data_IF_020163795058
#
_entry.id   IF_020163795058
#
_cell.length_a   1.000
_cell.length_b   1.000
_cell.length_c   1.000
_cell.angle_alpha   90.00
_cell.angle_beta   90.00
_cell.angle_gamma   90.00
#
_symmetry.space_group_name_H-M   'P 1'
#
loop_
_entity.id
_entity.type
_entity.pdbx_description
1 polymer ?
#
# COMPACT_ATOMS: atom_id res chain seq x y z
N UNK A 1 -36.29 -1.64 -67.01
CA UNK A 1 -36.78 -3.16 -68.28
C UNK A 1 -35.83 -3.78 -68.34
N UNK A 2 -35.88 -4.76 -68.45
CA UNK A 2 -35.00 -5.96 -69.68
C UNK A 2 -32.86 -5.60 -69.12
N UNK A 3 -32.57 -6.67 -69.80
CA UNK A 3 -32.10 -7.97 -70.37
C UNK A 3 -31.07 -9.36 -69.98
N UNK A 4 -31.36 -10.29 -69.70
CA UNK A 4 -30.44 -11.37 -70.37
C UNK A 4 -29.00 -11.30 -71.13
N UNK A 5 -28.15 -12.04 -70.89
CA UNK A 5 -26.80 -12.81 -71.43
C UNK A 5 -25.68 -11.80 -72.08
N UNK A 6 -25.08 -12.43 -72.14
CA UNK A 6 -23.65 -13.96 -71.96
C UNK A 6 -22.30 -13.66 -72.06
N UNK A 7 -21.56 -14.84 -71.63
CA UNK A 7 -20.28 -15.35 -72.03
C UNK A 7 -18.68 -14.75 -72.70
N UNK A 8 -17.50 -15.22 -71.48
CA UNK A 8 -16.33 -15.45 -72.25
C UNK A 8 -15.23 -14.67 -73.18
N UNK A 9 -14.02 -15.02 -72.80
CA UNK A 9 -13.30 -15.72 -71.74
C UNK A 9 -11.74 -14.83 -71.10
N UNK A 10 -11.20 -15.78 -70.11
CA UNK A 10 -9.80 -15.78 -69.03
C UNK A 10 -8.98 -15.33 -69.38
N UNK A 11 -7.53 -15.01 -68.56
CA UNK A 11 -6.61 -15.48 -68.35
C UNK A 11 -6.38 -15.92 -66.32
N UNK A 12 -6.27 -16.53 -65.59
CA UNK A 12 -5.01 -17.20 -64.72
C UNK A 12 -4.81 -16.00 -63.16
N UNK A 13 -5.50 -16.32 -62.34
CA UNK A 13 -4.44 -16.77 -61.08
C UNK A 13 -4.74 -16.90 -59.84
N UNK A 14 -4.36 -18.12 -59.34
CA UNK A 14 -3.95 -19.48 -58.11
C UNK A 14 -4.89 -19.02 -57.34
N UNK A 15 -5.61 -20.32 -56.80
CA UNK A 15 -6.49 -20.46 -55.51
C UNK A 15 -6.04 -21.79 -55.32
N UNK A 16 -5.40 -22.47 -53.93
CA UNK A 16 -5.55 -23.38 -53.29
C UNK A 16 -6.83 -24.04 -52.86
N UNK A 17 -6.90 -25.04 -53.02
CA UNK A 17 -8.15 -25.77 -52.61
C UNK A 17 -8.54 -26.02 -51.17
N UNK A 18 -9.75 -26.11 -50.64
CA UNK A 18 -10.40 -26.43 -49.90
C UNK A 18 -11.06 -27.69 -49.95
N UNK A 19 -10.09 -28.67 -48.89
CA UNK A 19 -10.32 -30.36 -49.07
C UNK A 19 -11.59 -30.21 -47.57
N UNK A 20 -13.27 -30.73 -47.88
CA UNK A 20 -13.93 -31.26 -46.72
C UNK A 20 -13.68 -32.26 -46.57
N UNK A 21 -13.34 -32.53 -45.27
CA UNK A 21 -13.65 -33.47 -44.45
C UNK A 21 -15.07 -34.36 -44.22
N UNK A 22 -14.84 -35.43 -44.05
CA UNK A 22 -16.50 -35.68 -44.11
C UNK A 22 -16.92 -36.15 -42.34
N UNK A 23 -17.60 -35.06 -42.22
CA UNK A 23 -18.49 -35.11 -40.43
C UNK A 23 -18.27 -36.65 -39.73
N UNK A 24 -18.13 -37.77 -40.36
CA UNK A 24 -18.01 -38.68 -39.83
C UNK A 24 -16.90 -39.49 -39.55
N UNK A 25 -15.48 -38.70 -39.79
CA UNK A 25 -14.17 -38.61 -38.79
C UNK A 25 -14.18 -37.75 -37.54
N UNK A 26 -14.92 -37.01 -37.79
CA UNK A 26 -14.99 -36.16 -36.44
C UNK A 26 -15.86 -36.84 -35.14
N UNK A 27 -16.73 -37.45 -35.65
CA UNK A 27 -17.77 -38.07 -34.38
C UNK A 27 -17.02 -39.52 -34.19
N UNK A 28 -16.48 -40.33 -34.68
CA UNK A 28 -15.89 -41.29 -34.47
C UNK A 28 -14.79 -40.94 -33.75
N UNK A 29 -13.86 -39.99 -33.83
CA UNK A 29 -12.80 -39.52 -32.89
C UNK A 29 -12.86 -39.07 -31.31
N UNK A 30 -14.26 -38.18 -31.33
CA UNK A 30 -14.85 -38.08 -30.28
C UNK A 30 -15.39 -39.19 -29.15
N UNK A 31 -15.93 -40.40 -29.94
CA UNK A 31 -16.58 -41.31 -29.18
C UNK A 31 -15.20 -41.87 -29.03
N UNK A 32 -14.53 -42.36 -29.64
CA UNK A 32 -13.33 -42.88 -29.01
C UNK A 32 -12.60 -42.43 -27.54
N UNK A 33 -12.84 -40.89 -27.51
CA UNK A 33 -12.03 -39.88 -26.84
C UNK A 33 -12.83 -40.24 -25.45
N UNK A 34 -14.05 -39.90 -25.81
CA UNK A 34 -15.17 -40.29 -24.51
C UNK A 34 -14.99 -41.57 -24.14
N UNK A 35 -14.92 -42.69 -24.84
CA UNK A 35 -14.73 -44.14 -24.53
C UNK A 35 -13.40 -44.42 -23.42
N UNK A 36 -12.03 -43.23 -23.82
CA UNK A 36 -10.94 -43.73 -23.15
C UNK A 36 -11.16 -43.09 -21.95
N UNK A 37 -11.80 -41.60 -21.54
CA UNK A 37 -12.36 -41.15 -20.54
C UNK A 37 -13.13 -41.89 -19.29
N UNK A 38 -14.05 -42.90 -19.88
CA UNK A 38 -14.74 -43.38 -19.31
C UNK A 38 -14.18 -44.88 -18.69
N UNK A 39 -13.22 -45.39 -19.19
CA UNK A 39 -12.26 -46.43 -19.18
C UNK A 39 -11.41 -46.36 -18.03
N UNK A 40 -10.98 -44.91 -17.91
CA UNK A 40 -10.32 -44.13 -16.95
C UNK A 40 -10.79 -43.87 -16.03
N UNK A 41 -11.67 -43.22 -15.72
CA UNK A 41 -12.82 -43.15 -14.47
C UNK A 41 -13.13 -44.59 -14.07
N UNK A 42 -13.66 -45.48 -14.81
CA UNK A 42 -14.01 -46.77 -14.31
C UNK A 42 -12.64 -47.51 -14.01
N UNK A 43 -11.27 -47.37 -14.30
CA UNK A 43 -9.88 -47.87 -13.83
C UNK A 43 -9.69 -47.20 -12.16
N UNK A 44 -10.10 -45.87 -12.32
CA UNK A 44 -9.68 -44.67 -11.16
C UNK A 44 -10.56 -45.57 -9.49
N UNK A 45 -12.05 -45.64 -10.23
CA UNK A 45 -12.86 -45.90 -8.88
C UNK A 45 -12.94 -47.75 -8.66
N UNK A 46 -12.03 -48.28 -9.88
CA UNK A 46 -12.24 -49.56 -9.26
C UNK A 46 -10.91 -50.01 -8.22
N UNK A 47 -10.01 -48.95 -8.93
CA UNK A 47 -8.41 -48.67 -7.61
C UNK A 47 -9.02 -48.04 -7.01
N UNK A 48 -9.88 -47.35 -6.19
CA UNK A 48 -9.99 -47.28 -5.16
C UNK A 48 -10.97 -47.63 -4.41
N UNK A 49 -11.68 -48.67 -4.55
CA UNK A 49 -12.53 -49.70 -4.20
C UNK A 49 -11.25 -51.30 -3.81
N UNK A 50 -10.29 -51.19 -4.54
CA UNK A 50 -9.36 -52.32 -4.15
C UNK A 50 -8.72 -51.77 -2.82
N UNK A 51 -8.19 -50.23 -2.82
CA UNK A 51 -7.76 -49.87 -1.76
C UNK A 51 -8.85 -49.87 -0.65
N UNK A 52 -9.64 -49.98 -0.56
CA UNK A 52 -10.68 -49.68 0.72
C UNK A 52 -11.10 -51.11 0.72
N UNK A 53 -10.63 -52.65 0.65
CA UNK A 53 -11.35 -53.82 0.86
C UNK A 53 -10.06 -54.90 1.89
N UNK A 54 -9.14 -53.89 2.16
CA UNK A 54 -7.86 -54.58 2.86
C UNK A 54 -7.25 -53.92 4.06
N UNK A 55 -8.55 -54.34 5.53
CA UNK A 55 -7.26 -54.06 6.50
C UNK A 55 -6.68 -55.34 7.28
N UNK A 56 -5.71 -55.10 7.77
CA UNK A 56 -5.09 -53.51 8.62
C UNK A 56 -3.82 -53.33 8.18
N UNK A 57 -3.96 -51.97 7.41
CA UNK A 57 -2.81 -51.41 6.55
C UNK A 57 -1.66 -50.58 7.77
N UNK A 58 -2.01 -50.14 9.02
CA UNK A 58 -1.05 -50.01 10.07
C UNK A 58 0.44 -50.33 10.10
N UNK A 59 -0.26 -51.88 10.61
CA UNK A 59 1.06 -52.43 10.94
C UNK A 59 1.67 -52.81 9.52
N UNK A 60 1.47 -52.60 8.53
CA UNK A 60 1.55 -53.69 7.57
C UNK A 60 2.95 -52.08 6.41
N UNK A 61 2.13 -51.24 6.62
CA UNK A 61 3.04 -49.82 6.14
C UNK A 61 4.28 -49.16 6.85
N UNK A 62 4.47 -49.82 8.33
CA UNK A 62 5.50 -49.41 9.14
C UNK A 62 6.55 -50.62 8.89
N UNK A 63 6.25 -51.63 8.46
CA UNK A 63 6.73 -52.88 8.49
C UNK A 63 7.94 -53.14 7.08
N UNK A 64 8.42 -52.24 6.34
CA UNK A 64 9.21 -52.00 5.43
C UNK A 64 9.97 -50.53 5.06
N UNK A 65 11.09 -50.17 6.26
CA UNK A 65 11.12 -49.00 6.14
C UNK A 65 12.52 -48.95 5.50
N UNK A 66 13.20 -50.08 4.30
CA UNK A 66 14.77 -49.53 3.97
C UNK A 66 14.20 -48.79 2.99
N UNK A 67 15.34 -47.70 3.16
CA UNK A 67 15.46 -46.63 1.68
C UNK A 67 15.95 -47.20 0.43
N UNK A 68 14.58 -47.75 -0.34
CA UNK A 68 14.77 -48.52 -1.87
C UNK A 68 15.70 -47.33 -2.88
N UNK A 69 16.27 -46.04 -2.85
CA UNK A 69 16.74 -45.23 -3.38
C UNK A 69 17.99 -44.51 -2.89
N UNK A 70 18.84 -44.00 -3.42
CA UNK A 70 19.59 -43.27 -3.38
C UNK A 70 19.49 -41.64 -4.51
N UNK A 71 19.96 -40.80 -3.68
CA UNK A 71 19.43 -39.57 -4.44
C UNK A 71 21.25 -39.55 -5.22
N UNK A 72 21.42 -38.99 -6.60
CA UNK A 72 22.29 -38.53 -7.43
C UNK A 72 21.85 -37.31 -7.81
N UNK A 73 22.80 -35.98 -7.66
CA UNK A 73 23.16 -34.99 -8.71
C UNK A 73 23.70 -35.30 -9.51
N UNK A 74 22.70 -34.28 -11.06
CA UNK A 74 22.77 -35.23 -12.18
C UNK A 74 22.65 -33.25 -12.78
N UNK A 75 23.96 -32.83 -12.97
CA UNK A 75 24.06 -31.48 -13.10
C UNK A 75 22.94 -30.24 -12.22
N UNK A 76 21.98 -29.61 -12.94
CA UNK A 76 21.35 -29.00 -11.80
C UNK A 76 20.22 -29.69 -11.74
N UNK A 77 19.79 -31.01 -11.79
CA UNK A 77 18.52 -32.14 -11.99
C UNK A 77 18.94 -32.81 -10.80
N UNK A 78 17.79 -33.37 -9.97
CA UNK A 78 17.79 -33.82 -9.31
C UNK A 78 17.34 -35.85 -9.98
N UNK A 79 18.03 -36.71 -9.55
CA UNK A 79 17.88 -38.36 -10.11
C UNK A 79 17.72 -38.94 -8.43
N UNK A 80 16.38 -39.64 -9.11
CA UNK A 80 16.20 -41.21 -8.00
C UNK A 80 16.84 -42.56 -8.63
N UNK A 81 17.77 -43.05 -8.07
CA UNK A 81 18.01 -44.27 -8.45
C UNK A 81 17.83 -45.34 -7.61
N UNK A 82 16.95 -45.99 -7.90
CA UNK A 82 16.64 -46.90 -7.02
C UNK A 82 17.85 -48.43 -7.22
N UNK A 83 18.31 -48.58 -5.40
CA UNK A 83 19.07 -49.44 -5.09
C UNK A 83 18.93 -50.76 -5.83
N UNK A 84 18.07 -51.38 -5.82
CA UNK A 84 17.33 -52.43 -6.24
C UNK A 84 16.92 -52.73 -7.46
N UNK A 85 16.80 -53.66 -8.47
CA UNK A 85 16.08 -53.81 -9.74
C UNK A 85 14.80 -54.22 -9.75
N UNK A 86 14.00 -52.94 -10.09
CA UNK A 86 12.49 -53.00 -10.51
C UNK A 86 12.21 -53.86 -12.04
N UNK A 87 11.41 -54.93 -12.17
CA UNK A 87 10.70 -55.69 -12.96
C UNK A 87 9.18 -55.53 -13.26
N UNK A 88 8.93 -54.73 -14.51
CA UNK A 88 7.48 -54.76 -14.92
C UNK A 88 7.26 -55.48 -16.57
N UNK A 89 6.10 -56.29 -15.97
CA UNK A 89 5.91 -57.23 -17.18
C UNK A 89 5.26 -56.17 -18.37
N UNK A 90 5.47 -56.79 -19.37
CA UNK A 90 4.47 -56.65 -20.34
C UNK A 90 3.13 -56.19 -20.29
N UNK A 91 3.02 -55.02 -20.75
CA UNK A 91 1.29 -54.49 -20.18
C UNK A 91 0.88 -54.27 -19.11
N UNK A 92 2.02 -54.26 -17.68
CA UNK A 92 1.81 -53.52 -16.49
C UNK A 92 2.22 -52.60 -16.21
N UNK A 93 1.70 -51.74 -15.39
CA UNK A 93 2.44 -50.24 -14.84
C UNK A 93 2.69 -50.80 -13.73
N UNK A 94 3.40 -50.08 -12.66
CA UNK A 94 4.16 -50.39 -11.29
C UNK A 94 4.46 -48.62 -10.67
N UNK A 95 3.76 -48.49 -9.41
CA UNK A 95 4.50 -46.96 -8.58
C UNK A 95 5.22 -47.88 -7.89
N UNK A 96 6.53 -47.16 -7.83
CA UNK A 96 7.74 -47.41 -7.28
C UNK A 96 7.33 -46.02 -6.06
N UNK A 97 7.46 -46.52 -5.19
CA UNK A 97 7.62 -45.60 -3.82
C UNK A 97 8.99 -44.87 -3.49
N UNK A 98 9.42 -44.16 -4.24
CA UNK A 98 10.66 -43.36 -4.34
C UNK A 98 11.29 -42.78 -2.67
N UNK A 99 10.74 -42.72 -1.71
CA UNK A 99 11.04 -42.79 -0.34
C UNK A 99 9.58 -43.10 0.38
N UNK A 100 10.22 -44.32 1.35
CA UNK A 100 9.10 -44.72 2.72
C UNK A 100 9.51 -44.11 4.03
N UNK A 101 10.62 -43.35 4.26
CA UNK A 101 10.93 -42.90 5.49
C UNK A 101 9.91 -42.12 6.36
N UNK A 102 10.34 -42.10 7.53
CA UNK A 102 9.87 -41.19 8.99
C UNK A 102 10.82 -40.14 8.63
N UNK A 103 9.73 -39.11 8.69
CA UNK A 103 10.52 -37.53 8.50
C UNK A 103 10.09 -37.11 9.93
N UNK A 104 11.25 -36.76 10.81
CA UNK A 104 11.53 -36.34 12.18
C UNK A 104 10.83 -34.97 12.60
N UNK A 105 10.34 -34.66 13.59
CA UNK A 105 9.88 -32.94 14.01
C UNK A 105 9.13 -32.22 13.40
N UNK A 106 8.13 -33.23 12.51
CA UNK A 106 6.87 -32.45 11.58
C UNK A 106 5.73 -32.73 12.47
N UNK A 107 4.65 -31.16 12.62
CA UNK A 107 3.66 -30.69 13.62
C UNK A 107 3.21 -30.05 12.80
N UNK A 108 1.70 -30.46 13.13
CA UNK A 108 0.59 -30.45 12.49
C UNK A 108 0.19 -28.90 12.86
N UNK A 109 0.12 -27.59 12.17
CA UNK A 109 -0.18 -26.38 12.67
C UNK A 109 -1.23 -25.65 11.68
N UNK A 110 -1.53 -23.90 11.89
CA UNK A 110 -2.66 -23.13 11.56
C UNK A 110 -1.52 -22.40 10.67
N UNK A 111 -1.53 -22.19 9.15
CA UNK A 111 -1.47 -21.25 8.64
C UNK A 111 -2.12 -20.28 8.27
N UNK A 112 -2.21 -19.72 8.30
CA UNK A 112 -2.90 -17.50 8.10
C UNK A 112 -1.92 -17.02 6.39
N UNK A 113 -2.37 -16.80 5.60
CA UNK A 113 -2.41 -15.67 4.38
C UNK A 113 -3.00 -15.18 3.44
N UNK A 114 -3.90 -13.95 3.86
CA UNK A 114 -4.71 -13.47 3.49
C UNK A 114 -4.82 -13.54 2.28
N UNK A 115 -3.71 -13.40 1.18
CA UNK A 115 -4.31 -13.75 -0.13
C UNK A 115 -4.47 -15.00 -0.50
N UNK A 116 -3.96 -15.95 0.14
CA UNK A 116 -3.88 -17.00 -0.21
C UNK A 116 -5.67 -17.99 0.31
N UNK A 117 -6.28 -17.34 1.18
CA UNK A 117 -7.56 -17.70 2.14
C UNK A 117 -8.10 -16.84 3.11
N UNK A 118 -9.46 -16.61 2.78
CA UNK A 118 -10.43 -15.36 3.98
C UNK A 118 -9.99 -16.45 5.19
N UNK A 119 -10.03 -17.78 5.79
CA UNK A 119 -9.72 -18.45 6.74
C UNK A 119 -8.41 -19.47 7.14
N UNK A 120 -7.80 -19.18 8.42
CA UNK A 120 -6.72 -19.96 8.72
C UNK A 120 -7.00 -21.28 7.66
N UNK A 121 -5.47 -22.05 7.59
CA UNK A 121 -5.80 -23.54 6.98
C UNK A 121 -4.64 -24.62 7.66
N UNK A 122 -5.12 -25.74 8.30
CA UNK A 122 -4.13 -26.94 8.74
C UNK A 122 -3.12 -26.97 7.26
N UNK A 123 -2.23 -26.86 7.99
CA UNK A 123 -0.79 -26.86 7.54
C UNK A 123 0.25 -28.05 8.26
N UNK A 124 0.80 -28.75 7.67
CA UNK A 124 2.21 -29.84 7.85
C UNK A 124 2.91 -29.14 7.94
N UNK A 125 3.72 -28.74 8.96
CA UNK A 125 5.09 -27.82 9.34
C UNK A 125 6.26 -28.75 9.16
N UNK A 126 7.20 -29.41 8.54
CA UNK A 126 8.24 -30.08 8.56
C UNK A 126 9.82 -29.68 8.29
N UNK A 127 10.79 -30.60 8.97
CA UNK A 127 11.95 -30.18 8.08
C UNK A 127 12.50 -31.66 7.46
N UNK A 128 12.96 -31.49 6.24
CA UNK A 128 13.58 -32.61 5.33
C UNK A 128 14.58 -32.83 6.00
N UNK A 129 14.41 -34.23 6.55
CA UNK A 129 15.25 -34.79 7.69
C UNK A 129 16.47 -36.04 6.62
N UNK A 130 15.28 -36.52 5.83
CA UNK A 130 16.08 -37.70 4.35
C UNK A 130 17.52 -36.72 4.20
N UNK A 131 17.59 -37.88 3.55
CA UNK A 131 19.34 -37.88 2.45
C UNK A 131 19.01 -37.39 0.99
N UNK A 132 17.43 -37.28 0.55
CA UNK A 132 17.08 -37.18 -0.56
C UNK A 132 16.63 -35.72 -0.84
N UNK A 133 16.76 -35.15 -1.54
CA UNK A 133 15.86 -33.92 -2.45
C UNK A 133 14.33 -34.01 -2.44
N UNK A 134 13.57 -33.28 -2.15
CA UNK A 134 11.94 -34.31 -1.80
C UNK A 134 11.55 -32.87 -3.36
N UNK A 135 11.08 -33.22 -4.42
CA UNK A 135 10.74 -32.34 -5.51
C UNK A 135 9.20 -31.97 -5.36
N UNK A 136 9.39 -30.38 -5.61
CA UNK A 136 7.81 -29.79 -5.63
C UNK A 136 6.75 -30.92 -6.59
N UNK A 137 5.46 -30.73 -5.92
CA UNK A 137 4.09 -31.43 -6.21
C UNK A 137 2.91 -31.34 -5.50
N UNK A 138 1.86 -32.23 -5.85
CA UNK A 138 1.15 -32.30 -4.69
C UNK A 138 1.20 -33.21 -3.76
N UNK A 139 0.30 -32.89 -2.91
CA UNK A 139 0.77 -33.53 -1.30
C UNK A 139 -0.87 -34.89 -1.38
N UNK A 140 -0.61 -35.61 -1.13
CA UNK A 140 -2.12 -36.21 -0.16
C UNK A 140 -1.72 -36.35 1.07
N UNK A 141 -3.02 -35.76 2.10
CA UNK A 141 -2.43 -35.53 4.00
C UNK A 141 -3.25 -36.72 4.59
N UNK A 142 -3.06 -37.57 5.21
CA UNK A 142 -3.14 -39.23 5.67
C UNK A 142 -3.18 -38.79 7.18
N UNK A 143 -4.50 -38.94 8.04
CA UNK A 143 -3.97 -39.08 9.84
C UNK A 143 -4.92 -40.12 9.80
N UNK A 144 -3.95 -41.17 10.36
CA UNK A 144 -4.15 -42.75 10.35
C UNK A 144 -4.28 -43.22 8.85
N UNK A 145 -5.70 -44.07 8.49
CA UNK A 145 -6.22 -44.50 7.51
C UNK A 145 -6.95 -43.51 6.64
N UNK A 146 -7.08 -42.06 7.32
CA UNK A 146 -8.24 -41.14 6.64
C UNK A 146 -7.35 -39.72 6.15
N UNK A 147 -7.92 -39.89 4.70
CA UNK A 147 -7.53 -38.77 3.99
C UNK A 147 -8.24 -37.18 4.70
N UNK A 148 -7.28 -36.37 4.84
CA UNK A 148 -7.66 -35.11 5.39
C UNK A 148 -7.30 -34.30 4.74
N UNK A 149 -6.79 -34.12 3.23
CA UNK A 149 -6.75 -33.12 2.28
C UNK A 149 -5.86 -33.35 1.57
N UNK A 150 -6.06 -32.32 1.00
CA UNK A 150 -4.66 -32.44 -0.24
C UNK A 150 -3.79 -30.87 -0.16
N UNK A 151 -2.41 -30.92 -0.60
CA UNK A 151 -1.85 -29.79 -0.52
C UNK A 151 -0.90 -29.51 -1.91
N UNK A 152 0.12 -28.68 -1.70
CA UNK A 152 0.98 -28.72 -2.40
C UNK A 152 2.57 -28.02 -2.39
N UNK A 153 3.07 -28.87 -2.23
CA UNK A 153 4.39 -28.39 -2.10
C UNK A 153 5.15 -27.69 -2.84
N UNK A 154 5.50 -26.21 -2.54
CA UNK A 154 5.61 -25.23 -3.97
C UNK A 154 7.01 -25.17 -4.22
N UNK A 155 7.90 -25.76 -3.38
CA UNK A 155 9.46 -25.34 -3.90
C UNK A 155 10.18 -27.21 -3.46
N UNK A 156 11.38 -27.21 -4.01
CA UNK A 156 12.44 -28.19 -3.63
C UNK A 156 12.61 -28.36 -2.51
N UNK A 157 12.36 -28.98 -1.92
CA UNK A 157 13.41 -29.31 -0.48
C UNK A 157 14.81 -29.78 -0.10
N UNK A 158 15.74 -29.40 -0.25
CA UNK A 158 17.22 -30.21 0.20
C UNK A 158 17.22 -30.93 1.51
N UNK A 159 18.09 -31.50 1.97
CA UNK A 159 18.43 -31.96 3.29
C UNK A 159 18.39 -30.70 4.35
N UNK A 160 17.91 -30.72 5.42
CA UNK A 160 17.57 -29.99 6.44
C UNK A 160 16.66 -29.05 6.12
N UNK A 161 16.13 -28.21 4.73
CA UNK A 161 15.29 -27.27 4.66
C UNK A 161 13.92 -27.53 4.86
N UNK A 162 13.11 -26.49 5.66
CA UNK A 162 11.60 -26.55 5.81
C UNK A 162 10.82 -25.60 4.92
N UNK A 163 9.29 -26.86 5.09
CA UNK A 163 8.46 -26.41 4.37
C UNK A 163 7.19 -26.36 5.22
N UNK A 164 6.36 -25.79 5.21
CA UNK A 164 4.75 -25.51 4.96
C UNK A 164 3.72 -26.01 4.30
N UNK A 165 3.31 -27.26 4.13
CA UNK A 165 2.03 -27.31 3.47
C UNK A 165 0.51 -27.46 3.82
N UNK A 166 0.22 -26.57 3.62
CA UNK A 166 -1.53 -26.34 3.80
C UNK A 166 -2.36 -27.05 2.96
N UNK A 167 -3.17 -28.02 3.74
CA UNK A 167 -4.19 -28.90 2.98
C UNK A 167 -5.32 -29.25 3.54
N UNK A 168 -6.15 -28.16 4.19
CA UNK A 168 -7.42 -28.24 4.57
C UNK A 168 -7.90 -26.62 5.37
N UNK A 169 -8.99 -25.79 5.12
CA UNK A 169 -9.47 -25.41 6.06
C UNK A 169 -10.21 -25.45 7.16
N UNK A 170 -9.32 -24.59 8.10
CA UNK A 170 -9.66 -24.56 9.59
C UNK A 170 -11.23 -23.85 9.74
N UNK A 171 -12.49 -24.66 10.19
CA UNK A 171 -13.66 -23.98 10.39
C UNK A 171 -13.33 -23.02 12.24
N UNK A 172 -13.37 -23.40 12.50
CA UNK A 172 -13.08 -23.38 14.08
C UNK A 172 -12.29 -21.75 14.49
N UNK A 173 -11.43 -21.38 13.38
CA UNK A 173 -10.59 -20.37 13.81
C UNK A 173 -10.80 -18.86 12.42
N UNK A 174 -11.52 -17.81 13.32
CA UNK A 174 -11.35 -16.92 12.09
C UNK A 174 -10.62 -15.88 12.67
N UNK A 175 -9.84 -15.00 11.59
CA UNK A 175 -8.68 -13.97 12.00
C UNK A 175 -9.88 -13.06 11.00
N UNK A 176 -9.49 -11.89 11.88
CA UNK A 176 -10.36 -10.28 10.96
C UNK A 176 -8.97 -9.42 11.79
N UNK A 177 -8.97 -8.89 10.24
CA UNK A 177 -7.69 -7.93 10.26
C UNK A 177 -8.28 -6.23 9.74
N UNK A 178 -8.27 -5.70 11.11
CA UNK A 178 -8.11 -3.90 10.65
C UNK A 178 -7.24 -3.56 10.25
N UNK A 179 -6.91 -2.38 9.29
CA UNK A 179 -5.63 -1.78 9.38
C UNK A 179 -6.30 -0.34 9.34
N UNK A 180 -5.22 0.30 10.19
CA UNK A 180 -5.54 1.72 10.08
C UNK A 180 -3.93 2.75 10.05
N UNK A 181 -4.06 3.58 9.06
CA UNK A 181 -3.20 4.49 8.61
C UNK A 181 -3.03 5.92 9.12
N UNK A 182 -2.02 5.80 10.36
CA UNK A 182 -2.36 7.45 11.02
C UNK A 182 -0.32 7.70 11.18
N UNK A 183 -0.18 8.87 11.11
CA UNK A 183 1.10 9.62 10.97
C UNK A 183 1.36 9.71 12.99
N UNK A 184 2.64 9.31 13.11
CA UNK A 184 2.80 9.76 14.82
C UNK A 184 2.65 10.84 14.70
N UNK A 185 3.06 11.76 15.67
CA UNK A 185 2.96 13.11 16.17
C UNK A 185 4.53 13.68 15.44
N UNK A 186 4.52 14.83 15.29
CA UNK A 186 5.98 15.36 14.86
C UNK A 186 7.32 15.21 16.06
N UNK A 187 7.93 14.77 15.53
CA UNK A 187 9.01 14.24 16.65
C UNK A 187 9.83 15.43 16.58
N UNK A 188 10.52 16.13 15.67
CA UNK A 188 11.47 16.76 15.03
C UNK A 188 11.17 18.06 14.46
N UNK A 189 11.14 19.31 14.30
CA UNK A 189 11.04 20.52 13.52
C UNK A 189 12.05 21.13 13.15
N UNK A 190 12.85 21.70 12.28
CA UNK A 190 13.99 22.31 12.30
C UNK A 190 13.47 23.32 11.17
N UNK A 191 14.20 24.39 11.06
CA UNK A 191 14.20 25.86 10.42
C UNK A 191 15.36 26.06 9.56
N UNK A 192 15.01 26.43 8.57
CA UNK A 192 16.66 26.69 7.60
C UNK A 192 15.79 27.25 6.08
N UNK A 193 16.64 28.78 6.10
CA UNK A 193 16.18 28.94 4.95
C UNK A 193 15.16 29.54 4.76
N UNK A 194 14.15 29.84 5.82
CA UNK A 194 12.44 30.41 5.35
C UNK A 194 11.84 29.00 5.38
N UNK A 195 12.14 27.83 5.42
CA UNK A 195 11.77 26.36 5.37
C UNK A 195 11.80 25.91 6.87
N UNK A 196 10.51 25.16 6.76
CA UNK A 196 10.07 24.52 8.36
C UNK A 196 10.03 23.11 7.77
N UNK A 197 10.90 22.19 8.43
CA UNK A 197 11.00 20.61 8.01
C UNK A 197 10.57 19.95 9.38
N UNK A 198 9.31 19.02 9.20
CA UNK A 198 8.85 18.97 10.13
C UNK A 198 8.97 17.39 10.25
N UNK A 199 9.68 16.53 10.73
CA UNK A 199 9.95 14.91 10.81
C UNK A 199 9.25 14.35 11.39
N UNK A 200 8.28 13.45 11.04
CA UNK A 200 7.55 12.73 11.69
C UNK A 200 7.79 11.11 10.99
N UNK A 201 7.00 10.21 11.87
CA UNK A 201 6.61 8.81 11.21
C UNK A 201 5.52 8.76 10.66
N UNK A 202 5.58 8.13 9.49
CA UNK A 202 4.41 7.40 9.02
C UNK A 202 3.90 5.79 9.67
N UNK A 203 3.04 5.42 10.33
CA UNK A 203 2.38 4.51 10.77
C UNK A 203 1.28 3.33 9.62
N UNK A 204 2.19 2.28 9.48
CA UNK A 204 0.39 0.77 9.51
C UNK A 204 0.56 0.37 10.66
N UNK A 205 -0.92 0.45 10.96
CA UNK A 205 -0.85 -0.51 11.94
C UNK A 205 -2.06 -1.61 11.24
N UNK A 206 -1.86 -2.61 11.30
CA UNK A 206 -2.36 -3.85 11.26
C UNK A 206 -2.95 -4.58 12.71
N UNK A 207 -3.67 -4.71 12.70
CA UNK A 207 -4.69 -5.69 14.09
C UNK A 207 -5.11 -6.50 13.57
N UNK A 208 -4.73 -7.85 14.54
CA UNK A 208 -5.47 -8.96 13.91
C UNK A 208 -6.18 -9.33 15.32
N UNK A 209 -7.48 -9.74 14.74
CA UNK A 209 -8.04 -10.17 15.94
C UNK A 209 -8.26 -11.65 15.21
N UNK A 210 -7.78 -12.95 16.66
CA UNK A 210 -7.58 -13.68 15.99
C UNK A 210 -8.51 -14.84 17.38
N UNK A 211 -9.70 -15.49 16.59
CA UNK A 211 -10.69 -16.04 17.48
C UNK A 211 -10.66 -17.48 17.12
N UNK A 212 -10.85 -18.20 18.32
CA UNK A 212 -10.38 -19.69 18.38
C UNK A 212 -11.98 -19.96 19.20
N UNK A 213 -12.68 -21.24 18.28
CA UNK A 213 -13.92 -21.48 18.88
C UNK A 213 -13.20 -23.44 19.04
N UNK A 214 -12.19 -23.30 18.56
CA UNK A 214 -11.54 -24.54 18.99
C UNK A 214 -11.49 -25.07 20.62
N UNK A 215 -12.03 -26.38 20.82
CA UNK A 215 -11.54 -27.19 22.32
C UNK A 215 -9.92 -27.61 22.40
N UNK A 216 -8.55 -27.12 21.40
CA UNK A 216 -7.78 -27.83 21.58
C UNK A 216 -6.54 -26.43 21.43
N UNK A 217 -5.61 -26.95 22.37
CA UNK A 217 -4.57 -25.23 21.56
C UNK A 217 -3.69 -25.34 20.48
N UNK A 218 -3.83 -24.44 19.67
CA UNK A 218 -3.33 -24.74 18.43
C UNK A 218 -2.53 -23.45 18.51
N UNK A 219 -1.57 -23.53 17.30
CA UNK A 219 0.32 -23.14 17.28
C UNK A 219 -0.35 -22.25 15.70
N UNK A 220 -0.53 -21.11 15.28
CA UNK A 220 -0.78 -20.20 14.22
C UNK A 220 0.76 -20.17 13.64
N UNK A 221 0.61 -19.85 12.56
CA UNK A 221 1.46 -19.34 11.22
C UNK A 221 0.91 -18.49 10.90
N UNK A 222 1.39 -16.70 10.81
CA UNK A 222 0.70 -15.79 10.45
C UNK A 222 1.68 -14.84 9.74
N UNK A 223 1.22 -15.00 8.20
CA UNK A 223 1.75 -14.13 7.16
C UNK A 223 1.60 -12.94 6.85
N UNK A 224 2.49 -11.80 7.35
CA UNK A 224 1.71 -10.98 7.01
C UNK A 224 2.76 -10.32 5.79
N UNK A 225 2.06 -9.40 4.99
CA UNK A 225 2.52 -9.01 3.42
C UNK A 225 2.99 -7.58 4.00
N UNK A 226 4.79 -7.61 3.84
CA UNK A 226 5.44 -6.34 4.00
C UNK A 226 4.94 -5.20 3.28
N UNK A 227 4.75 -3.71 4.03
CA UNK A 227 4.41 -3.27 3.59
C UNK A 227 5.39 -1.97 2.46
N UNK A 228 5.70 -2.28 1.19
CA UNK A 228 6.91 -1.75 0.30
C UNK A 228 7.83 -1.21 0.83
N UNK A 229 8.39 0.21 1.76
CA UNK A 229 9.51 0.45 1.86
C UNK A 229 9.48 0.97 3.43
N UNK A 230 8.44 0.19 3.97
CA UNK A 230 8.18 0.47 5.81
C UNK A 230 8.99 -0.65 6.15
N UNK A 231 9.08 -0.49 7.47
CA UNK A 231 9.64 -1.53 8.28
C UNK A 231 9.40 -1.40 9.47
N UNK A 232 9.20 -3.06 9.77
CA UNK A 232 8.71 -3.80 10.73
C UNK A 232 9.19 -3.20 12.41
N UNK A 233 8.21 -2.17 12.96
CA UNK A 233 8.69 -1.70 14.13
C UNK A 233 8.39 -2.31 15.75
N UNK A 234 6.83 -2.93 15.34
CA UNK A 234 6.24 -3.83 16.32
C UNK A 234 5.28 -5.25 15.84
N UNK A 235 5.60 -6.46 16.12
CA UNK A 235 6.30 -6.30 17.40
C UNK A 235 8.16 -6.72 16.54
N UNK A 236 8.85 -6.44 17.64
CA UNK A 236 10.26 -6.22 16.82
C UNK A 236 11.17 -7.99 17.35
N UNK A 237 10.33 -9.10 17.61
CA UNK A 237 11.70 -10.10 18.00
C UNK A 237 10.64 -11.31 17.38
N UNK A 238 11.62 -12.14 17.23
CA UNK A 238 11.06 -13.47 16.88
C UNK A 238 10.04 -13.24 15.44
N UNK A 239 10.40 -12.87 14.35
CA UNK A 239 9.95 -12.63 13.25
C UNK A 239 10.60 -13.10 12.16
N UNK A 240 10.31 -14.01 11.27
CA UNK A 240 10.52 -14.49 10.14
C UNK A 240 10.90 -14.01 9.18
N UNK A 241 11.38 -14.31 8.06
CA UNK A 241 10.77 -13.17 6.91
C UNK A 241 10.66 -14.41 6.10
N UNK A 242 9.68 -14.50 5.03
CA UNK A 242 9.40 -15.08 3.94
C UNK A 242 8.80 -14.65 2.62
N UNK A 243 9.18 -14.58 1.66
CA UNK A 243 8.10 -14.66 0.57
C UNK A 243 7.69 -13.03 0.42
N UNK A 244 8.51 -11.55 1.37
CA UNK A 244 7.87 -10.80 1.41
C UNK A 244 6.97 -10.30 2.26
N UNK A 245 6.78 -11.23 3.35
CA UNK A 245 5.90 -11.61 4.17
C UNK A 245 6.72 -11.39 5.79
N UNK A 246 6.82 -10.93 6.75
CA UNK A 246 6.63 -11.01 8.08
C UNK A 246 5.90 -12.29 8.63
N UNK A 247 6.32 -13.61 9.55
CA UNK A 247 5.72 -14.74 9.51
C UNK A 247 5.75 -14.29 11.18
N UNK A 248 4.67 -14.55 11.89
CA UNK A 248 4.55 -14.63 13.18
C UNK A 248 4.47 -16.08 13.84
N UNK A 249 5.02 -16.45 14.37
CA UNK A 249 4.52 -17.59 15.53
C UNK A 249 3.45 -16.58 16.79
N UNK A 250 2.39 -17.63 16.67
CA UNK A 250 1.25 -17.83 17.54
C UNK A 250 0.63 -18.25 18.74
N UNK A 251 0.75 -18.57 19.54
CA UNK A 251 -0.12 -19.82 20.50
C UNK A 251 -1.73 -19.49 21.05
N UNK A 252 -2.65 -19.69 20.38
CA UNK A 252 -3.82 -19.93 20.06
C UNK A 252 -4.46 -20.75 21.26
N UNK A 253 -4.72 -20.22 22.33
CA UNK A 253 -5.25 -21.22 23.55
C UNK A 253 -7.06 -21.86 23.01
N UNK A 254 -7.23 -22.62 23.82
CA UNK A 254 -8.80 -23.46 23.40
C UNK A 254 -9.68 -22.33 23.79
N UNK A 255 -10.81 -21.95 23.04
CA UNK A 255 -11.79 -21.12 23.28
C UNK A 255 -11.49 -19.84 23.66
N UNK A 256 -10.19 -19.33 23.37
CA UNK A 256 -9.56 -17.99 23.46
C UNK A 256 -9.56 -16.63 22.36
N UNK A 257 -9.33 -16.16 22.62
CA UNK A 257 -8.96 -14.60 21.54
C UNK A 257 -7.73 -14.42 21.68
N UNK A 258 -7.19 -14.04 20.46
CA UNK A 258 -5.78 -13.21 20.79
C UNK A 258 -5.72 -12.41 19.47
N UNK A 259 -4.82 -11.21 20.20
CA UNK A 259 -5.11 -10.29 19.24
C UNK A 259 -3.33 -10.06 19.08
N UNK A 260 -2.78 -9.86 17.78
CA UNK A 260 -1.39 -9.20 17.72
C UNK A 260 -1.66 -8.15 16.80
N UNK A 261 -1.09 -7.38 17.03
CA UNK A 261 -0.53 -5.96 16.63
C UNK A 261 0.36 -5.72 15.77
N UNK A 262 0.66 -5.53 14.14
CA UNK A 262 1.81 -5.19 13.23
C UNK A 262 2.05 -3.89 13.38
N UNK A 263 2.88 -3.42 13.49
CA UNK A 263 3.06 -2.17 13.44
C UNK A 263 4.11 -1.75 11.98
N UNK A 264 3.96 -1.37 11.63
CA UNK A 264 5.45 -0.80 10.20
C UNK A 264 4.97 0.43 10.38
N UNK A 265 6.58 0.83 9.72
CA UNK A 265 6.73 2.38 10.30
C UNK A 265 7.83 3.22 8.78
N UNK A 266 7.65 4.37 8.47
CA UNK A 266 8.41 4.74 7.69
C UNK A 266 8.66 6.48 8.41
N UNK A 267 10.33 6.54 8.37
CA UNK A 267 10.03 8.38 8.64
C UNK A 267 9.96 8.91 7.32
N UNK A 268 9.14 10.39 7.66
CA UNK A 268 8.71 11.23 6.77
C UNK A 268 8.76 12.44 7.01
N UNK A 269 8.74 13.10 5.93
CA UNK A 269 8.91 14.75 6.48
C UNK A 269 7.89 15.51 5.96
N UNK A 270 7.44 16.76 5.91
CA UNK A 270 6.40 17.44 5.52
C UNK A 270 7.58 18.80 5.79
N UNK A 271 7.09 19.61 4.47
CA UNK A 271 7.75 21.53 4.46
C UNK A 271 7.05 22.07 4.50
N UNK A 272 6.81 23.36 5.07
CA UNK A 272 6.36 24.23 4.77
C UNK A 272 7.23 26.01 4.49
N UNK A 273 6.93 27.05 3.89
CA UNK A 273 7.62 28.12 3.89
C UNK A 273 6.92 29.14 4.95
N UNK A 274 7.83 29.63 5.71
CA UNK A 274 7.29 30.77 6.47
C UNK A 274 6.77 31.86 6.27
N UNK A 275 7.50 32.47 5.33
CA UNK A 275 6.61 34.00 5.12
C UNK A 275 5.70 34.10 3.97
N UNK A 276 5.44 32.74 3.65
CA UNK A 276 3.61 32.50 3.51
C UNK A 276 2.65 31.86 4.27
N UNK A 277 2.85 31.47 5.24
CA UNK A 277 2.04 30.61 6.39
C UNK A 277 1.26 32.01 7.35
N UNK A 278 0.14 31.40 7.13
CA UNK A 278 -0.66 32.26 8.57
C UNK A 278 -0.21 32.62 9.75
N UNK A 279 -0.56 33.47 9.82
CA UNK A 279 -0.24 33.43 11.56
C UNK A 279 -0.56 32.39 12.79
N UNK A 280 -2.26 32.07 12.08
CA UNK A 280 -2.96 31.09 13.19
C UNK A 280 -1.84 29.71 12.87
N UNK A 281 -1.23 29.10 11.72
CA UNK A 281 -0.19 28.23 11.68
C UNK A 281 1.13 28.29 12.26
N UNK A 282 1.25 29.65 12.36
CA UNK A 282 2.51 29.79 12.89
C UNK A 282 2.42 29.77 14.16
N UNK A 283 1.53 30.33 15.13
CA UNK A 283 0.53 30.48 16.25
C UNK A 283 0.44 28.46 16.76
N UNK A 284 0.25 27.87 16.04
CA UNK A 284 -0.47 26.72 16.85
C UNK A 284 1.35 26.07 16.62
N UNK A 285 2.41 26.12 15.64
CA UNK A 285 3.83 25.32 15.59
C UNK A 285 4.37 25.92 17.18
N UNK A 286 4.09 27.25 17.35
CA UNK A 286 4.86 27.75 18.43
C UNK A 286 4.59 27.21 19.74
N UNK A 287 3.11 26.17 19.84
CA UNK A 287 2.93 26.13 20.96
C UNK A 287 3.53 24.46 21.05
N UNK A 288 4.36 24.02 20.30
CA UNK A 288 4.48 23.06 20.04
C UNK A 288 5.93 22.44 20.50
N UNK A 289 6.13 21.35 21.05
CA UNK A 289 7.75 20.67 21.87
C UNK A 289 8.44 20.61 20.74
N UNK A 290 8.21 20.46 19.65
CA UNK A 290 9.61 19.99 18.65
C UNK A 290 9.87 20.84 18.19
N UNK A 291 10.28 22.08 18.49
CA UNK A 291 10.85 23.46 17.99
C UNK A 291 11.37 23.46 18.84
N UNK A 292 12.78 24.33 18.70
CA UNK A 292 13.87 24.57 19.17
C UNK A 292 13.46 25.97 19.87
N UNK A 293 14.34 26.16 20.68
CA UNK A 293 13.65 27.58 21.41
C UNK A 293 14.43 28.93 20.40
N UNK A 294 15.35 28.72 19.39
CA UNK A 294 16.17 29.66 18.71
C UNK A 294 14.82 29.51 17.60
N UNK A 295 14.19 28.65 16.76
CA UNK A 295 13.44 28.47 15.71
C UNK A 295 12.06 29.30 16.58
N UNK A 296 11.58 29.19 17.44
CA UNK A 296 10.66 29.36 17.99
C UNK A 296 10.83 31.07 18.31
N UNK A 297 12.19 31.50 18.94
CA UNK A 297 11.95 33.15 18.79
C UNK A 297 11.83 33.78 17.43
N UNK A 298 12.46 32.92 16.11
CA UNK A 298 12.15 33.32 15.21
C UNK A 298 10.81 33.29 15.26
N UNK A 299 9.88 32.28 14.81
CA UNK A 299 8.41 32.67 14.77
C UNK A 299 8.01 33.80 15.35
N UNK A 300 8.26 33.87 16.46
CA UNK A 300 7.57 35.03 17.62
C UNK A 300 7.99 36.05 16.84
N UNK A 301 8.81 36.73 16.37
CA UNK A 301 9.51 37.73 15.37
C UNK A 301 9.03 37.97 14.12
N UNK A 302 8.66 36.83 13.51
CA UNK A 302 7.76 36.72 12.35
C UNK A 302 6.41 37.14 12.29
N UNK A 303 5.69 36.77 13.55
CA UNK A 303 4.15 36.85 14.08
C UNK A 303 4.14 38.71 14.32
N UNK A 304 5.10 39.15 14.90
CA UNK A 304 5.27 40.34 14.91
C UNK A 304 5.62 41.17 14.04
N UNK A 305 6.22 41.07 13.30
CA UNK A 305 6.77 41.80 11.81
C UNK A 305 5.33 41.74 10.98
N UNK A 306 4.79 40.53 10.51
CA UNK A 306 3.75 40.11 9.94
C UNK A 306 2.75 40.93 9.95
N UNK A 307 2.20 41.10 11.58
CA UNK A 307 1.22 41.93 12.41
C UNK A 307 1.42 43.07 12.01
N UNK A 308 2.49 43.84 12.00
CA UNK A 308 3.03 45.34 11.55
C UNK A 308 3.06 45.32 10.09
N UNK A 309 3.74 44.28 9.65
CA UNK A 309 2.79 44.56 7.96
C UNK A 309 1.68 44.73 7.79
N UNK A 310 0.70 44.13 7.98
CA UNK A 310 -0.81 44.22 7.90
C UNK A 310 -1.60 45.10 8.32
N UNK A 311 -1.12 45.65 9.83
CA UNK A 311 -1.51 47.19 10.23
C UNK A 311 -1.19 48.66 8.87
N UNK A 312 0.54 48.26 8.35
CA UNK A 312 0.50 49.03 7.62
C UNK A 312 -0.08 49.12 6.16
N UNK A 313 -0.70 48.06 5.60
CA UNK A 313 -1.21 47.33 4.91
C UNK A 313 -2.88 48.51 5.28
N UNK A 314 -3.33 48.09 5.98
CA UNK A 314 -4.61 48.53 6.29
C UNK A 314 -4.35 50.27 6.30
N UNK A 315 -3.24 50.33 6.88
CA UNK A 315 -3.46 52.02 7.37
C UNK A 315 -3.29 52.43 5.87
N UNK A 316 -2.42 51.74 4.99
CA UNK A 316 -2.20 52.72 3.33
C UNK A 316 -3.55 52.70 2.64
N UNK A 317 -4.16 51.84 2.62
CA UNK A 317 -6.02 51.59 2.33
C UNK A 317 -6.58 52.63 2.88
N UNK A 318 -6.85 52.99 4.10
CA UNK A 318 -7.48 53.89 4.65
C UNK A 318 -6.84 55.25 4.28
N UNK A 319 -5.77 55.40 3.74
CA UNK A 319 -5.40 56.72 3.29
C UNK A 319 -5.50 56.90 1.78
N UNK A 320 -5.77 55.79 1.14
CA UNK A 320 -5.92 55.81 -0.21
C UNK A 320 -7.61 56.32 -0.44
N UNK A 321 -8.43 55.69 0.21
CA UNK A 321 -9.66 56.14 0.62
C UNK A 321 -10.13 57.48 1.25
N UNK A 322 -9.47 58.01 2.38
CA UNK A 322 -9.23 59.35 2.55
C UNK A 322 -9.02 60.41 1.46
N UNK A 323 -7.72 60.31 0.58
CA UNK A 323 -7.25 60.68 -0.65
C UNK A 323 -8.58 60.94 -1.41
N UNK A 324 -9.20 59.23 -1.96
CA UNK A 324 -10.18 59.45 -3.09
C UNK A 324 -10.96 60.13 -2.11
N UNK A 325 -11.86 60.33 -0.97
CA UNK A 325 -12.93 61.69 -0.76
C UNK A 325 -12.41 62.63 -0.71
N UNK A 326 -11.22 63.14 -0.22
CA UNK A 326 -11.15 64.38 -0.72
C UNK A 326 -10.95 65.04 -1.87
N UNK A 327 -10.48 64.40 -2.95
CA UNK A 327 -10.39 64.61 -4.23
C UNK A 327 -11.89 64.97 -4.94
N UNK A 328 -12.78 63.75 -4.59
CA UNK A 328 -14.31 64.24 -4.94
C UNK A 328 -15.20 65.35 -4.10
N UNK A 329 -14.58 65.32 -3.17
CA UNK A 329 -15.46 66.52 -2.27
C UNK A 329 -14.62 67.93 -2.77
N UNK A 330 -13.67 67.62 -2.74
CA UNK A 330 -12.89 69.24 -3.63
C UNK A 330 -13.48 69.26 -5.05
N UNK A 331 -13.51 68.47 -5.73
CA UNK A 331 -14.21 68.66 -7.66
C UNK A 331 -15.73 69.12 -7.26
N UNK A 332 -16.32 68.95 -6.36
CA UNK A 332 -17.90 69.34 -5.65
C UNK A 332 -17.67 70.61 -5.50
N UNK A 333 -16.84 71.10 -5.01
CA UNK A 333 -16.80 72.23 -4.25
C UNK A 333 -16.41 73.04 -5.37
N UNK A 334 -15.49 72.61 -6.53
CA UNK A 334 -15.17 73.44 -7.67
C UNK A 334 -16.42 73.46 -8.82
N UNK A 335 -16.63 72.53 -8.62
CA UNK A 335 -18.20 72.41 -9.21
C UNK A 335 -18.84 73.97 -8.85
N UNK A 336 -19.24 73.48 -7.38
CA UNK A 336 -20.11 74.71 -6.53
C UNK A 336 -19.97 76.02 -6.92
N UNK A 337 -18.53 76.22 -7.02
CA UNK A 337 -17.68 77.18 -6.98
C UNK A 337 -18.31 78.00 -8.81
N UNK A 338 -18.68 77.46 -9.27
CA UNK A 338 -18.91 77.63 -11.08
C UNK A 338 -20.38 78.39 -11.31
N UNK A 339 -20.98 77.89 -10.07
CA UNK A 339 -22.19 78.32 -9.95
C UNK A 339 -22.78 79.32 -9.31
N UNK A 340 -21.88 80.01 -8.66
CA UNK A 340 -21.91 81.15 -7.90
C UNK A 340 -22.07 82.66 -8.71
N UNK A 341 -22.31 83.24 -8.86
CA UNK A 341 -22.14 84.86 -8.73
C UNK A 341 -21.69 85.84 -8.42
N UNK A 342 -21.63 87.28 -8.82
CA UNK A 342 -21.13 88.89 -8.02
C UNK A 342 -21.94 88.94 -7.50
N UNK A 343 -23.31 88.55 -6.53
CA UNK A 343 -23.69 89.44 -5.35
C UNK A 343 -22.71 89.00 -4.44
N UNK A 344 -23.57 90.68 -3.36
CA UNK A 344 -22.61 90.50 -2.02
C UNK A 344 -22.37 89.27 -1.10
N UNK A 345 -23.61 88.75 -1.56
CA UNK A 345 -24.23 87.03 -0.15
C UNK A 345 -23.26 86.30 -1.14
N UNK A 346 -23.01 85.95 -2.51
CA UNK A 346 -22.45 85.43 -2.61
C UNK A 346 -20.85 84.91 -2.22
N UNK A 347 -20.41 86.33 -2.77
CA UNK A 347 -19.12 86.48 -2.62
C UNK A 347 -18.72 85.96 -1.19
N UNK A 348 -19.29 85.92 0.10
CA UNK A 348 -18.82 85.27 1.49
C UNK A 348 -19.07 83.71 0.99
N UNK A 349 -19.80 83.60 0.34
CA UNK A 349 -19.91 82.06 0.13
C UNK A 349 -18.60 81.09 -0.96
N UNK A 350 -18.24 82.33 -1.98
CA UNK A 350 -17.29 81.49 -2.71
C UNK A 350 -15.69 82.11 -1.64
N UNK A 351 -15.34 82.91 -1.01
CA UNK A 351 -14.70 82.84 0.06
C UNK A 351 -14.57 81.81 0.79
N UNK A 352 -15.64 80.96 1.28
CA UNK A 352 -15.55 79.98 2.51
C UNK A 352 -15.20 78.60 1.63
N UNK A 353 -15.97 78.32 0.03
CA UNK A 353 -15.33 77.40 -0.61
C UNK A 353 -14.37 77.39 -1.05
N UNK A 354 -12.84 78.56 -1.32
CA UNK A 354 -11.63 78.82 -1.30
C UNK A 354 -10.94 78.05 -0.22
N UNK A 355 -11.08 78.45 0.92
CA UNK A 355 -10.50 78.19 2.16
C UNK A 355 -10.50 76.51 2.50
N UNK A 356 -12.04 76.12 2.03
CA UNK A 356 -12.08 74.72 2.49
C UNK A 356 -11.60 74.18 1.22
N UNK A 357 -11.19 74.87 0.03
CA UNK A 357 -10.31 73.72 -1.45
C UNK A 357 -8.70 73.84 -0.66
N UNK A 358 -8.31 75.19 0.07
CA UNK A 358 -7.05 75.27 0.48
C UNK A 358 -6.71 74.30 1.68
N UNK A 359 -7.70 73.87 2.54
CA UNK A 359 -7.57 72.88 3.52
C UNK A 359 -7.71 71.59 3.15
N UNK A 360 -8.30 71.38 1.91
CA UNK A 360 -8.61 70.23 1.41
C UNK A 360 -7.04 69.96 0.86
N UNK A 361 -6.12 71.07 -0.03
CA UNK A 361 -5.29 70.79 -0.91
C UNK A 361 -3.97 70.51 0.34
N UNK A 362 -4.07 71.23 1.69
CA UNK A 362 -3.10 71.02 2.56
C UNK A 362 -3.05 69.47 3.51
N UNK A 363 -4.35 69.26 2.75
CA UNK A 363 -4.46 67.55 3.87
C UNK A 363 -4.56 66.82 2.68
N UNK A 364 -4.45 66.91 1.43
CA UNK A 364 -3.66 65.71 0.72
C UNK A 364 -2.63 65.69 0.24
N UNK A 365 -1.55 66.93 0.33
CA UNK A 365 -0.79 66.70 0.94
C UNK A 365 0.19 66.01 1.81
N UNK A 366 -1.07 66.16 2.50
CA UNK A 366 -0.08 65.53 3.99
C UNK A 366 -0.89 64.10 3.91
N UNK A 367 -1.52 63.67 3.63
CA UNK A 367 -2.00 62.29 3.01
C UNK A 367 -0.80 61.75 1.95
N UNK A 368 -0.29 62.08 0.93
CA UNK A 368 0.32 61.69 0.31
C UNK A 368 1.79 61.60 1.14
N UNK A 369 2.08 62.38 1.80
CA UNK A 369 3.46 61.89 2.97
C UNK A 369 2.92 61.09 3.55
N UNK A 370 2.10 60.64 4.55
CA UNK A 370 1.96 59.96 5.07
C UNK A 370 2.10 58.51 4.83
N UNK A 371 0.79 58.27 3.53
CA UNK A 371 0.85 57.20 2.50
C UNK A 371 2.33 56.35 2.18
N UNK A 372 3.03 57.87 1.46
CA UNK A 372 4.60 57.44 1.23
C UNK A 372 5.85 56.99 2.51
N UNK A 373 5.63 57.35 3.58
CA UNK A 373 6.28 57.08 4.60
C UNK A 373 5.69 55.60 5.38
N UNK A 374 4.54 55.26 5.33
CA UNK A 374 4.32 53.90 5.48
C UNK A 374 4.50 53.00 4.84
N UNK A 375 4.17 53.14 3.24
CA UNK A 375 4.90 52.32 1.91
C UNK A 375 6.64 52.28 2.31
N UNK A 376 7.00 53.02 2.37
CA UNK A 376 8.40 53.28 2.72
C UNK A 376 9.00 52.07 3.71
N UNK A 377 8.07 52.32 5.24
CA UNK A 377 8.42 51.17 6.42
C UNK A 377 7.80 49.72 6.24
N UNK A 378 6.70 49.63 5.49
CA UNK A 378 6.10 48.27 4.87
C UNK A 378 7.49 47.87 4.22
N UNK A 379 7.76 48.64 3.16
CA UNK A 379 8.72 47.98 2.30
C UNK A 379 10.19 47.69 2.78
N UNK A 380 10.90 48.28 3.82
CA UNK A 380 11.71 47.83 4.81
C UNK A 380 12.04 46.78 5.98
N UNK A 381 10.47 46.80 6.48
CA UNK A 381 10.31 45.90 7.62
C UNK A 381 9.85 44.33 6.09
N UNK A 382 9.36 44.41 5.26
CA UNK A 382 9.31 43.23 4.78
C UNK A 382 10.83 42.48 3.73
N UNK A 383 11.94 43.79 3.65
CA UNK A 383 12.92 42.96 3.09
C UNK A 383 13.95 42.94 4.56
N UNK A 384 13.76 43.63 5.68
CA UNK A 384 14.68 42.81 6.80
C UNK A 384 13.97 41.44 7.32
N UNK A 385 12.57 41.20 7.13
CA UNK A 385 11.82 40.47 7.50
C UNK A 385 12.45 39.14 6.13
N UNK A 386 12.37 39.57 5.01
CA UNK A 386 12.84 38.18 4.16
C UNK A 386 14.20 38.09 4.27
N UNK A 387 14.79 39.00 5.03
CA UNK A 387 16.35 38.55 5.14
C UNK A 387 16.79 37.34 6.13
N UNK A 388 16.24 38.18 7.18
CA UNK A 388 16.19 37.37 8.79
C UNK A 388 15.29 36.20 8.70
N UNK A 389 14.98 35.72 7.53
CA UNK A 389 14.42 34.55 7.55
C UNK A 389 15.13 33.76 6.87
N UNK A 390 15.85 33.97 5.48
CA UNK A 390 16.40 33.76 4.62
C UNK A 390 17.87 33.35 5.30
N UNK A 391 18.55 34.12 6.13
CA UNK A 391 19.56 33.77 6.86
C UNK A 391 19.26 33.18 8.11
N UNK A 392 18.64 32.68 8.97
CA UNK A 392 18.19 31.27 9.72
C UNK A 392 18.57 30.36 9.47
N UNK A 393 19.29 29.47 10.22
CA UNK A 393 19.48 28.23 10.26
C UNK A 393 19.34 27.59 12.09
N UNK A 394 18.58 26.15 11.77
CA UNK A 394 18.60 26.04 13.07
C UNK A 394 19.45 24.56 12.95
N UNK A 395 20.71 24.47 13.89
CA UNK A 395 21.36 23.54 13.86
C UNK A 395 20.57 22.18 14.25
#
# INVERSE_FOLDING_TARGET
>A
MGVTAAFQPDPIATASPRVRKPAQAQAAQAAEVQKAEDLEQLAESSMAQKLMQNGPAEEALMADLTPAFTGAEVGDLFAYQAKEKVSVKRGQAALVPILSERVDGGERVLFYRGSASPRPMNAYYFKNSTALTLEAGPATVFDGSTCVGEGLMRKVLKKDMRDMIPFAVEAGVSIDRTVTHQPDPVTKGTVANGVVTLSYRQNYESVYSIKSRSGKDLVLYLDHPKTGSYTLAEPSKDVEEVDGHYRFKLDVKAGRTVELKVREGMPATTTFTLLRTPAETIRFHLQQRYLSEKAKGLLQALMASQGEINRLRASESDLVQERTRITEDEARMRQNLQVLRDTPAELEIRKKYLAQIEKAEARLDQVREEAKQTASTRQRLESELAKKVAEFQDE
#
